data_IF_462203912410
#
_entry.id   IF_462203912410
#
_cell.length_a   1.000
_cell.length_b   1.000
_cell.length_c   1.000
_cell.angle_alpha   90.00
_cell.angle_beta   90.00
_cell.angle_gamma   90.00
#
_symmetry.space_group_name_H-M   'P 1'
#
loop_
_entity.id
_entity.type
_entity.pdbx_description
1 polymer ?
#
# COMPACT_ATOMS: atom_id res chain seq x y z
N UNK A 1 2.46 34.25 38.67
CA UNK A 1 1.76 33.03 38.76
C UNK A 1 0.57 33.94 38.28
N UNK A 2 0.32 35.12 38.63
CA UNK A 2 -1.05 35.98 38.84
C UNK A 2 -2.11 35.76 37.38
N UNK A 3 -1.75 36.12 36.33
CA UNK A 3 -2.57 35.50 35.14
C UNK A 3 -2.86 34.38 34.97
N UNK A 4 -3.07 33.13 35.66
CA UNK A 4 -2.85 31.71 35.45
C UNK A 4 -3.74 31.52 36.98
N UNK A 5 -3.87 32.67 37.92
CA UNK A 5 -4.57 32.03 38.99
C UNK A 5 -4.13 30.91 40.18
N UNK A 6 -2.53 30.43 39.42
CA UNK A 6 -2.20 29.67 40.27
C UNK A 6 -0.81 29.99 41.23
N UNK A 7 -0.56 28.94 42.46
CA UNK A 7 0.48 29.49 43.66
C UNK A 7 1.75 29.25 42.61
N UNK A 8 2.74 30.05 43.23
CA UNK A 8 4.16 30.09 42.61
C UNK A 8 4.75 28.19 42.79
N UNK A 9 4.35 27.84 44.13
CA UNK A 9 4.73 26.10 44.49
C UNK A 9 4.13 25.73 43.68
N UNK A 10 2.89 25.81 43.51
CA UNK A 10 2.62 24.42 41.79
C UNK A 10 3.05 24.73 40.81
N UNK A 11 3.24 25.96 40.44
CA UNK A 11 4.19 26.39 39.33
C UNK A 11 5.53 25.46 39.23
N UNK A 12 6.16 25.72 39.85
CA UNK A 12 7.94 25.29 40.10
C UNK A 12 7.23 23.69 40.18
N UNK A 13 6.24 23.14 41.22
CA UNK A 13 6.48 21.43 41.42
C UNK A 13 5.97 20.52 40.13
N UNK A 14 4.93 21.77 39.69
CA UNK A 14 4.72 21.31 38.21
C UNK A 14 5.98 20.94 37.10
N UNK A 15 6.90 22.21 37.47
CA UNK A 15 7.96 21.98 36.76
C UNK A 15 8.97 21.15 36.66
N UNK A 16 9.13 20.57 37.76
CA UNK A 16 10.12 19.46 37.85
C UNK A 16 9.44 18.40 38.21
N UNK A 17 8.47 18.21 37.82
CA UNK A 17 7.55 16.90 38.46
C UNK A 17 7.96 16.10 37.09
N UNK A 18 8.56 14.67 37.49
CA UNK A 18 9.00 13.88 36.89
C UNK A 18 7.61 13.13 36.10
N UNK A 19 7.51 12.85 34.99
CA UNK A 19 6.27 12.14 33.75
C UNK A 19 5.97 11.25 34.88
N UNK A 20 4.20 10.62 35.07
CA UNK A 20 3.75 10.27 36.36
C UNK A 20 3.79 8.67 35.08
N UNK A 21 3.66 7.58 36.11
CA UNK A 21 3.49 6.18 35.71
C UNK A 21 2.63 5.78 34.49
N UNK A 22 1.94 6.69 34.15
CA UNK A 22 1.19 6.48 33.11
C UNK A 22 1.61 7.63 31.99
N UNK A 23 2.40 8.27 31.91
CA UNK A 23 3.13 8.91 31.07
C UNK A 23 4.05 7.87 30.63
N UNK A 24 5.29 7.37 31.50
CA UNK A 24 5.83 6.68 31.27
C UNK A 24 5.39 5.08 30.68
N UNK A 25 4.72 4.42 30.78
CA UNK A 25 4.07 3.28 30.15
C UNK A 25 3.53 3.91 28.76
N UNK A 26 2.58 4.75 28.76
CA UNK A 26 2.34 5.47 26.97
C UNK A 26 3.83 5.23 26.52
N UNK A 27 4.60 5.95 26.74
CA UNK A 27 6.28 6.66 26.10
C UNK A 27 6.64 5.19 25.56
N UNK A 28 6.43 4.07 26.83
CA UNK A 28 6.94 2.29 26.07
C UNK A 28 6.43 1.54 25.36
N UNK A 29 4.68 1.82 25.26
CA UNK A 29 3.76 1.61 24.25
C UNK A 29 4.55 2.57 22.67
N UNK A 30 4.27 3.60 22.55
CA UNK A 30 4.47 4.54 21.93
C UNK A 30 6.01 3.83 20.78
N UNK A 31 7.12 3.12 21.73
CA UNK A 31 8.57 3.13 21.03
C UNK A 31 7.70 1.08 20.36
N UNK A 32 7.30 0.11 21.03
CA UNK A 32 7.00 -0.83 21.01
C UNK A 32 5.95 -0.98 19.61
N UNK A 33 4.40 0.17 19.56
CA UNK A 33 4.21 -0.09 18.47
C UNK A 33 4.83 0.48 17.32
N UNK A 34 6.10 1.51 17.13
CA UNK A 34 6.45 2.17 16.64
C UNK A 34 7.57 1.33 15.32
N UNK A 35 8.20 0.80 16.31
CA UNK A 35 9.57 -0.04 15.77
C UNK A 35 9.22 -1.50 15.14
N UNK A 36 8.57 -1.86 15.99
CA UNK A 36 8.27 -3.33 15.28
C UNK A 36 6.95 -3.97 14.49
N UNK A 37 6.12 -2.79 14.24
CA UNK A 37 5.00 -3.19 13.14
C UNK A 37 5.17 -2.81 11.62
N UNK A 38 6.16 -1.89 11.17
CA UNK A 38 6.24 -1.27 10.12
C UNK A 38 4.87 -0.79 9.84
N UNK A 39 4.39 0.08 10.73
CA UNK A 39 3.41 0.45 10.58
C UNK A 39 1.72 -0.51 9.99
N UNK A 40 2.13 -1.87 10.22
CA UNK A 40 1.04 -2.51 9.31
C UNK A 40 0.07 -3.17 10.13
N UNK A 41 0.43 -2.99 11.91
CA UNK A 41 -0.26 -3.70 12.39
C UNK A 41 -1.56 -2.77 12.73
N UNK A 42 -2.68 -3.59 13.21
CA UNK A 42 -4.39 -3.23 13.32
C UNK A 42 -3.77 -3.47 15.05
N UNK A 43 -5.11 -2.59 15.64
CA UNK A 43 -5.07 -2.33 17.35
C UNK A 43 -5.08 -3.78 17.82
N UNK A 44 -5.61 -4.60 17.49
CA UNK A 44 -6.12 -6.19 18.09
C UNK A 44 -4.47 -7.01 17.77
N UNK A 45 -4.08 -6.94 16.28
CA UNK A 45 -2.79 -8.01 16.57
C UNK A 45 -1.77 -7.02 18.00
N UNK A 46 -1.53 -5.70 17.59
CA UNK A 46 -1.12 -4.95 18.58
C UNK A 46 -0.91 -5.25 19.85
N UNK A 47 -2.40 -5.49 20.19
CA UNK A 47 -2.94 -6.13 21.57
C UNK A 47 -2.20 -7.57 22.51
N UNK A 48 -2.25 -8.47 21.30
CA UNK A 48 -1.78 -9.52 21.56
C UNK A 48 -0.01 -9.47 21.76
N UNK A 49 0.50 -9.08 21.15
CA UNK A 49 2.09 -9.09 21.51
C UNK A 49 2.14 -8.18 22.18
N UNK A 50 1.62 -7.33 22.64
CA UNK A 50 1.83 -6.01 24.11
C UNK A 50 1.69 -7.27 24.96
N UNK A 51 0.62 -8.26 25.23
CA UNK A 51 0.21 -9.54 26.06
C UNK A 51 1.25 -10.08 26.30
N UNK A 52 1.91 -10.64 25.05
CA UNK A 52 2.82 -11.86 25.54
C UNK A 52 4.22 -10.93 25.81
N UNK A 53 4.59 -9.37 25.37
CA UNK A 53 5.29 -8.57 25.94
C UNK A 53 5.27 -8.66 27.80
N UNK A 54 4.59 -8.80 28.46
CA UNK A 54 3.95 -8.46 29.30
C UNK A 54 3.34 -7.18 30.12
N UNK A 55 2.59 -6.77 28.80
CA UNK A 55 1.83 -4.98 28.80
C UNK A 55 0.59 -5.33 28.87
N UNK A 56 -0.62 -5.83 29.62
CA UNK A 56 -1.66 -6.03 29.20
C UNK A 56 -2.15 -4.64 29.01
N UNK A 57 -2.66 -4.24 28.00
CA UNK A 57 -3.30 -2.59 27.59
C UNK A 57 -4.80 -3.18 26.86
N UNK A 58 -5.91 -2.04 27.22
CA UNK A 58 -7.03 -2.15 26.75
C UNK A 58 -6.98 -1.67 25.09
N UNK A 59 -7.58 -2.17 24.48
CA UNK A 59 -7.60 -2.01 22.62
C UNK A 59 -8.04 -0.51 22.55
N UNK A 60 -9.03 0.26 23.50
CA UNK A 60 -9.16 1.70 23.94
C UNK A 60 -8.01 2.45 23.54
N UNK A 61 -7.08 1.90 24.46
CA UNK A 61 -5.83 2.99 24.65
C UNK A 61 -4.75 2.84 23.48
N UNK A 62 -4.95 1.84 22.97
CA UNK A 62 -4.05 1.51 21.74
C UNK A 62 -4.73 2.05 20.48
N UNK A 63 -5.65 2.02 20.48
CA UNK A 63 -6.17 3.00 19.48
C UNK A 63 -6.32 4.63 19.45
N UNK A 64 -6.38 5.05 20.63
CA UNK A 64 -6.05 6.71 20.88
C UNK A 64 -4.68 6.47 20.96
N UNK A 65 -3.74 5.76 21.66
CA UNK A 65 -2.27 5.77 21.01
C UNK A 65 -1.97 6.57 19.48
N UNK A 66 -2.63 5.30 18.98
CA UNK A 66 -2.16 5.00 17.45
C UNK A 66 -2.79 6.77 16.59
N UNK A 67 -3.68 7.07 17.19
CA UNK A 67 -4.54 8.24 16.37
C UNK A 67 -3.31 9.41 16.86
N UNK A 68 -3.28 9.54 18.23
CA UNK A 68 -2.43 10.63 18.55
C UNK A 68 -0.97 10.51 17.87
N UNK A 69 -0.21 9.13 17.65
CA UNK A 69 0.69 8.80 17.01
C UNK A 69 0.53 9.04 15.39
N UNK A 70 -0.38 9.41 14.87
CA UNK A 70 -0.46 9.25 13.15
C UNK A 70 -0.64 8.12 12.64
N UNK A 71 -0.59 6.82 13.33
CA UNK A 71 -0.82 5.67 13.19
C UNK A 71 -1.47 5.19 12.13
N UNK A 72 -1.94 5.15 11.09
CA UNK A 72 -2.69 4.10 9.66
C UNK A 72 -2.30 2.84 9.75
N UNK A 73 -2.71 2.19 9.44
CA UNK A 73 -2.81 0.70 9.00
C UNK A 73 -2.52 0.97 7.42
N UNK A 74 -1.36 0.43 6.74
CA UNK A 74 -1.21 0.69 5.32
C UNK A 74 -1.58 -0.64 4.79
N UNK A 75 -2.72 -0.93 3.85
CA UNK A 75 -2.92 -2.01 3.03
C UNK A 75 -1.87 -2.12 2.32
N UNK A 76 -0.99 -3.66 2.39
CA UNK A 76 -0.52 -4.02 1.62
C UNK A 76 -0.86 -4.37 0.43
N UNK A 77 -0.74 -3.49 -1.56
CA UNK A 77 -1.83 -4.05 -2.35
C UNK A 77 -1.22 -5.28 -2.97
N UNK A 78 -2.17 -6.21 -3.11
CA UNK A 78 -1.53 -7.55 -3.02
C UNK A 78 -1.44 -7.20 -4.54
N UNK A 79 -0.47 -7.39 -5.01
CA UNK A 79 -0.13 -8.14 -6.24
C UNK A 79 -0.51 -9.48 -7.04
N UNK A 80 -1.52 -9.12 -7.70
CA UNK A 80 -1.50 -11.37 -8.55
C UNK A 80 -0.33 -11.07 -9.76
N UNK A 81 0.46 -12.32 -9.39
CA UNK A 81 1.07 -12.61 -10.58
C UNK A 81 -0.23 -13.38 -11.70
N UNK A 82 -0.43 -12.32 -12.63
CA UNK A 82 -1.15 -12.85 -13.91
C UNK A 82 -0.37 -13.67 -15.01
N UNK A 83 0.87 -13.45 -14.76
CA UNK A 83 1.69 -14.16 -15.70
C UNK A 83 2.22 -15.77 -15.23
N UNK A 84 1.97 -16.85 -15.54
CA UNK A 84 2.45 -17.97 -15.49
C UNK A 84 3.44 -18.04 -15.86
N UNK A 85 4.92 -17.69 -15.23
CA UNK A 85 5.86 -17.92 -15.43
C UNK A 85 6.63 -19.47 -15.64
N UNK A 86 6.34 -20.36 -15.72
CA UNK A 86 6.71 -22.04 -15.17
C UNK A 86 5.74 -22.30 -16.78
N UNK A 87 5.09 -21.98 -17.47
CA UNK A 87 4.79 -22.41 -18.91
C UNK A 87 5.82 -23.29 -19.67
N UNK A 88 5.83 -24.55 -20.39
CA UNK A 88 6.71 -24.89 -21.57
C UNK A 88 6.66 -23.96 -22.88
N UNK A 89 5.89 -23.30 -22.90
CA UNK A 89 5.71 -22.85 -24.19
C UNK A 89 6.82 -21.99 -24.48
N UNK A 90 7.27 -21.94 -26.01
CA UNK A 90 8.84 -20.99 -25.90
C UNK A 90 7.88 -19.64 -25.82
N UNK A 91 9.35 -18.97 -24.96
CA UNK A 91 9.65 -17.75 -24.44
C UNK A 91 10.45 -17.01 -25.76
N UNK A 92 9.55 -16.10 -26.03
CA UNK A 92 10.27 -15.36 -27.58
C UNK A 92 11.15 -13.82 -26.32
N UNK A 93 12.51 -13.44 -26.80
CA UNK A 93 13.74 -12.97 -26.75
C UNK A 93 13.07 -11.63 -26.39
N UNK A 94 13.22 -10.91 -25.04
CA UNK A 94 12.24 -9.31 -25.07
C UNK A 94 13.63 -8.47 -25.84
N UNK A 95 14.01 -8.41 -27.25
CA UNK A 95 13.84 -7.54 -27.69
C UNK A 95 13.68 -5.65 -26.97
N UNK A 96 12.27 -5.53 -26.77
CA UNK A 96 12.32 -4.03 -26.56
C UNK A 96 13.18 -3.84 -25.20
N UNK A 97 13.58 -4.67 -24.41
CA UNK A 97 13.71 -4.21 -23.27
C UNK A 97 13.09 -3.03 -21.88
N UNK A 98 11.76 -2.69 -22.10
CA UNK A 98 11.34 -1.86 -21.66
C UNK A 98 12.04 -0.31 -22.55
N UNK A 99 13.07 0.18 -23.51
CA UNK A 99 12.67 1.05 -24.59
C UNK A 99 11.64 1.46 -25.48
N UNK A 100 10.54 1.96 -24.91
CA UNK A 100 9.26 2.39 -24.96
C UNK A 100 9.71 3.86 -26.56
N UNK A 101 10.83 4.12 -26.87
CA UNK A 101 10.91 5.00 -27.67
C UNK A 101 11.50 4.54 -28.81
N UNK A 102 10.73 4.92 -29.93
CA UNK A 102 11.02 5.09 -31.31
C UNK A 102 11.00 5.77 -32.27
N UNK A 103 11.98 5.76 -33.56
CA UNK A 103 12.54 6.43 -34.57
C UNK A 103 11.79 6.69 -35.48
N UNK A 104 11.34 5.84 -36.11
CA UNK A 104 10.41 5.86 -37.12
C UNK A 104 9.16 4.88 -37.24
N UNK A 105 7.94 5.24 -38.17
CA UNK A 105 6.43 4.04 -38.05
C UNK A 105 7.45 3.20 -38.03
N UNK A 106 6.43 2.01 -37.57
CA UNK A 106 6.34 0.74 -37.86
C UNK A 106 7.66 -0.23 -37.43
N UNK A 107 8.35 0.48 -36.39
CA UNK A 107 9.34 -0.03 -35.93
C UNK A 107 9.05 -0.70 -34.27
N UNK A 108 8.41 -0.26 -33.48
CA UNK A 108 7.80 -0.93 -32.81
C UNK A 108 6.25 -1.07 -31.81
N UNK A 109 5.41 -1.66 -31.99
CA UNK A 109 4.28 -1.81 -31.67
C UNK A 109 3.94 -2.33 -30.26
N UNK A 110 3.11 -2.06 -29.81
CA UNK A 110 2.67 -2.37 -28.50
C UNK A 110 1.15 -2.84 -28.47
N UNK A 111 1.44 -3.70 -27.38
CA UNK A 111 -0.32 -4.29 -27.54
C UNK A 111 -0.82 -4.38 -26.01
N UNK A 112 -2.01 -4.27 -25.70
CA UNK A 112 -2.74 -4.89 -24.74
C UNK A 112 -4.08 -5.06 -25.25
N UNK A 113 -5.00 -6.20 -24.19
CA UNK A 113 -6.05 -6.88 -24.34
C UNK A 113 -6.76 -6.41 -22.68
N UNK A 114 -7.91 -5.34 -23.50
CA UNK A 114 -8.73 -4.97 -22.36
C UNK A 114 -10.20 -5.92 -22.49
N UNK A 115 -10.54 -5.79 -21.05
CA UNK A 115 -11.66 -6.37 -20.64
C UNK A 115 -12.81 -5.52 -21.10
N UNK A 116 -14.09 -6.04 -21.25
CA UNK A 116 -15.08 -4.27 -21.31
C UNK A 116 -16.52 -5.65 -21.03
N UNK A 117 -17.11 -5.35 -19.47
CA UNK A 117 -18.13 -5.95 -19.50
C UNK A 117 -19.51 -5.18 -20.28
N UNK A 118 -19.87 -5.94 -20.48
CA UNK A 118 -21.09 -6.18 -21.27
C UNK A 118 -22.37 -6.68 -20.80
N UNK A 119 -23.81 -6.52 -20.91
CA UNK A 119 -25.13 -7.06 -21.02
C UNK A 119 -24.57 -8.70 -20.92
N UNK A 120 -24.24 -8.81 -22.16
CA UNK A 120 -23.96 -10.49 -22.45
C UNK A 120 -22.67 -10.63 -22.14
N UNK A 121 -21.85 -10.40 -21.40
CA UNK A 121 -20.82 -11.20 -20.40
C UNK A 121 -19.59 -9.97 -20.86
N UNK A 122 -17.96 -10.57 -20.78
CA UNK A 122 -17.60 -9.89 -20.94
C UNK A 122 -16.66 -10.22 -22.29
N UNK A 123 -16.60 -9.04 -23.18
CA UNK A 123 -15.73 -8.83 -24.30
C UNK A 123 -14.37 -8.38 -24.28
N UNK A 124 -13.45 -9.28 -24.84
CA UNK A 124 -12.33 -9.06 -24.84
C UNK A 124 -11.43 -8.37 -26.26
N UNK A 125 -11.02 -7.28 -25.92
CA UNK A 125 -10.65 -6.19 -27.15
C UNK A 125 -9.11 -6.40 -27.24
N UNK A 126 -8.38 -6.67 -28.50
CA UNK A 126 -7.36 -6.49 -28.42
C UNK A 126 -7.07 -5.39 -29.16
N UNK A 127 -5.63 -4.34 -28.96
CA UNK A 127 -5.36 -3.52 -29.80
C UNK A 127 -3.35 -3.18 -29.91
N UNK A 128 -3.25 -2.71 -31.36
CA UNK A 128 -2.22 -3.06 -31.60
C UNK A 128 -1.85 -1.15 -32.00
N UNK A 129 -1.01 -0.74 -31.01
CA UNK A 129 -0.57 1.15 -31.22
C UNK A 129 1.29 0.83 -31.54
N UNK A 130 0.98 2.28 -32.29
CA UNK A 130 2.11 2.26 -32.93
C UNK A 130 2.69 3.68 -32.26
N UNK A 131 4.42 2.91 -31.85
CA UNK A 131 4.93 3.92 -30.46
C UNK A 131 5.14 5.00 -31.42
N UNK A 132 5.17 5.56 -32.54
CA UNK A 132 6.01 6.41 -32.81
C UNK A 132 5.31 7.43 -33.42
N UNK A 133 4.25 6.69 -34.06
CA UNK A 133 2.98 7.47 -34.36
C UNK A 133 1.81 8.11 -33.22
N UNK A 134 2.16 7.00 -32.20
CA UNK A 134 0.66 7.09 -31.06
C UNK A 134 -0.20 6.83 -31.11
N UNK A 135 -0.50 6.08 -32.68
CA UNK A 135 -1.95 5.65 -33.29
C UNK A 135 -1.75 4.55 -33.17
N UNK A 136 -3.39 3.50 -32.96
CA UNK A 136 -3.89 2.51 -33.36
C UNK A 136 -4.03 2.14 -34.79
N UNK A 137 -3.12 1.16 -34.73
CA UNK A 137 -2.79 0.97 -36.25
C UNK A 137 -3.66 -0.78 -36.35
N UNK A 138 -3.76 -1.21 -35.51
CA UNK A 138 -5.27 -2.35 -35.47
C UNK A 138 -5.77 -2.45 -34.44
N UNK A 139 -6.69 -3.54 -34.28
CA UNK A 139 -7.95 -3.93 -33.50
C UNK A 139 -8.67 -5.42 -33.75
N UNK A 140 -8.93 -5.78 -32.37
CA UNK A 140 -9.61 -6.95 -32.81
C UNK A 140 -10.74 -7.15 -31.40
N UNK A 141 -11.46 -8.07 -31.23
CA UNK A 141 -12.39 -8.53 -30.38
C UNK A 141 -13.32 -9.66 -30.38
N UNK A 142 -13.11 -10.02 -29.39
CA UNK A 142 -13.92 -11.54 -29.38
C UNK A 142 -14.33 -11.97 -28.23
N UNK A 143 -15.18 -13.26 -27.62
CA UNK A 143 -15.72 -13.28 -26.25
C UNK A 143 -15.12 -13.85 -25.51
N UNK A 144 -13.57 -14.61 -25.76
CA UNK A 144 -12.89 -15.23 -24.84
C UNK A 144 -11.73 -14.68 -25.60
N UNK A 145 -10.32 -15.13 -24.14
CA UNK A 145 -8.89 -14.77 -24.76
C UNK A 145 -8.23 -15.97 -25.42
N UNK A 146 -8.59 -15.87 -26.58
CA UNK A 146 -7.58 -16.79 -27.40
C UNK A 146 -6.74 -16.23 -27.90
N UNK A 147 -5.43 -17.00 -28.69
CA UNK A 147 -4.28 -16.89 -29.52
C UNK A 147 -4.61 -15.96 -30.80
N UNK A 148 -5.74 -16.61 -31.03
CA UNK A 148 -6.34 -16.01 -32.80
C UNK A 148 -6.76 -14.46 -32.27
N UNK A 149 -7.08 -13.80 -31.04
CA UNK A 149 -6.87 -12.63 -30.98
C UNK A 149 -6.26 -11.43 -30.84
N UNK A 150 -4.77 -11.89 -31.10
CA UNK A 150 -3.24 -11.04 -30.63
C UNK A 150 -2.17 -11.78 -31.96
#
# INVERSE_FOLDING_TARGET
CQVLAVSRSDYYAWQHRRPSKRAQENARLEVAAHVRTRHTYGPERLQAELREDGFPTGIGHIMRLRKKLGLGCTPVRRFALTTDLAHRLPVADNLLAQTFTATRPNETWVTDITYIATAEGWLYRARIKDLYMCEMVGHAMGARMTTDLV
#
